data_IF_554474316079
#
_entry.id   IF_554474316079
#
_cell.length_a   1.000
_cell.length_b   1.000
_cell.length_c   1.000
_cell.angle_alpha   90.00
_cell.angle_beta   90.00
_cell.angle_gamma   90.00
#
_symmetry.space_group_name_H-M   'P 1'
#
loop_
_entity.id
_entity.type
_entity.pdbx_description
1 polymer ?
#
# COMPACT_ATOMS: atom_id res chain seq x y z
N UNK A 1 58.80 40.82 -35.64
CA UNK A 1 57.43 40.63 -36.08
C UNK A 1 56.80 39.65 -35.77
N UNK A 2 56.90 38.71 -37.42
CA UNK A 2 55.93 37.64 -37.37
C UNK A 2 56.15 36.28 -36.27
N UNK A 3 57.62 36.23 -35.80
CA UNK A 3 56.96 34.99 -34.85
C UNK A 3 56.19 35.58 -33.51
N UNK A 4 56.38 37.02 -33.07
CA UNK A 4 56.05 37.11 -31.81
C UNK A 4 53.72 36.85 -32.11
N UNK A 5 53.56 37.21 -33.26
CA UNK A 5 52.73 37.12 -33.97
C UNK A 5 52.10 35.89 -34.00
N UNK A 6 52.71 34.42 -34.62
CA UNK A 6 52.72 33.82 -34.73
C UNK A 6 52.30 32.77 -33.10
N UNK A 7 53.40 33.10 -32.09
CA UNK A 7 53.21 32.85 -30.68
C UNK A 7 51.71 33.64 -29.91
N UNK A 8 51.61 34.45 -30.27
CA UNK A 8 50.02 35.13 -30.03
C UNK A 8 48.94 34.28 -30.23
N UNK A 9 49.08 33.70 -31.84
CA UNK A 9 47.39 33.07 -32.54
C UNK A 9 48.15 31.82 -31.59
N UNK A 10 49.01 31.03 -31.14
CA UNK A 10 48.91 29.79 -30.94
C UNK A 10 48.52 30.05 -29.04
N UNK A 11 48.56 30.95 -28.21
CA UNK A 11 48.01 30.69 -27.44
C UNK A 11 46.70 31.49 -26.85
N UNK A 12 45.88 31.43 -28.38
CA UNK A 12 44.49 32.31 -28.63
C UNK A 12 43.38 30.83 -29.21
N UNK A 13 44.57 30.07 -29.91
CA UNK A 13 44.12 28.87 -29.93
C UNK A 13 44.10 27.77 -28.78
N UNK A 14 44.81 27.70 -28.14
CA UNK A 14 45.09 26.92 -27.24
C UNK A 14 44.36 27.40 -25.28
N UNK A 15 43.47 28.78 -25.76
CA UNK A 15 42.75 29.26 -24.95
C UNK A 15 41.42 28.90 -25.31
N UNK A 16 41.51 29.00 -26.42
CA UNK A 16 39.62 28.23 -27.42
C UNK A 16 39.66 26.98 -27.27
N UNK A 17 40.59 26.20 -27.53
CA UNK A 17 40.76 24.39 -27.53
C UNK A 17 40.27 24.11 -25.36
N UNK A 18 40.87 24.95 -24.54
CA UNK A 18 40.55 24.78 -23.29
C UNK A 18 39.38 24.96 -23.15
N UNK A 19 38.08 26.33 -23.82
CA UNK A 19 36.80 26.31 -23.15
C UNK A 19 36.04 25.87 -24.07
N UNK A 20 36.34 24.76 -24.62
CA UNK A 20 35.20 23.74 -25.29
C UNK A 20 35.45 22.57 -24.53
N UNK A 21 36.34 22.18 -23.77
CA UNK A 21 36.45 21.02 -22.80
C UNK A 21 35.63 21.13 -21.38
N UNK A 22 34.88 22.56 -21.38
CA UNK A 22 34.41 22.46 -19.76
C UNK A 22 33.16 22.19 -19.92
N UNK A 23 32.29 22.56 -21.14
CA UNK A 23 30.76 21.46 -21.20
C UNK A 23 30.85 20.37 -21.09
N UNK A 24 30.97 19.86 -19.94
CA UNK A 24 30.78 18.57 -19.70
C UNK A 24 29.02 18.56 -18.90
N UNK A 25 28.41 18.07 -19.58
CA UNK A 25 26.58 18.11 -19.44
C UNK A 25 26.99 17.18 -18.13
N UNK A 26 26.96 17.80 -16.85
CA UNK A 26 27.01 16.68 -15.67
C UNK A 26 25.06 16.40 -15.49
N UNK A 27 24.61 15.45 -16.61
CA UNK A 27 23.35 14.60 -16.17
C UNK A 27 23.21 14.61 -14.34
N UNK A 28 22.41 15.41 -14.38
CA UNK A 28 21.85 15.10 -12.69
C UNK A 28 21.15 13.53 -12.81
N UNK A 29 21.89 12.55 -12.26
CA UNK A 29 21.78 11.07 -12.24
C UNK A 29 20.59 11.13 -11.07
N UNK A 30 19.50 12.03 -11.47
CA UNK A 30 18.35 12.12 -10.12
C UNK A 30 18.20 10.68 -10.34
N UNK A 31 18.51 9.68 -9.66
CA UNK A 31 17.80 8.33 -8.94
C UNK A 31 16.70 8.65 -8.03
N UNK A 32 15.81 8.66 -9.12
CA UNK A 32 14.52 8.96 -8.61
C UNK A 32 14.12 7.50 -8.08
N UNK A 33 13.88 7.74 -6.85
CA UNK A 33 12.99 6.89 -5.90
C UNK A 33 11.59 6.41 -6.48
N UNK A 34 10.85 5.66 -7.10
CA UNK A 34 9.48 5.71 -7.65
C UNK A 34 8.92 4.42 -5.89
N UNK A 35 9.46 4.24 -5.33
CA UNK A 35 9.20 3.44 -4.26
C UNK A 35 8.44 2.15 -4.88
N UNK A 36 8.75 1.49 -5.89
CA UNK A 36 8.53 0.19 -6.09
C UNK A 36 8.39 -0.94 -4.99
N UNK A 37 9.56 -0.74 -4.63
CA UNK A 37 9.62 -1.49 -3.22
C UNK A 37 8.90 -1.58 -1.99
N UNK A 38 7.53 -0.55 -2.27
CA UNK A 38 6.65 -0.86 -1.06
C UNK A 38 5.63 -1.80 -1.81
N UNK A 39 5.47 -2.69 -2.78
CA UNK A 39 4.45 -3.42 -3.11
C UNK A 39 5.44 -4.20 -3.99
N UNK A 40 6.42 -5.12 -3.39
CA UNK A 40 7.22 -6.27 -3.73
C UNK A 40 6.34 -7.31 -4.52
N UNK A 41 6.72 -7.67 -5.80
CA UNK A 41 6.21 -9.21 -6.50
C UNK A 41 7.04 -10.00 -6.95
N UNK A 42 7.83 -10.59 -5.57
CA UNK A 42 8.60 -11.96 -6.20
C UNK A 42 8.45 -12.75 -5.41
N UNK A 43 8.31 -13.84 -6.52
CA UNK A 43 7.58 -15.23 -6.25
C UNK A 43 8.49 -15.71 -5.32
N UNK A 44 8.07 -16.47 -4.08
CA UNK A 44 8.09 -17.04 -3.11
C UNK A 44 8.09 -16.29 -2.06
N UNK A 45 8.27 -14.86 -1.60
CA UNK A 45 7.68 -13.96 -1.22
C UNK A 45 6.21 -14.56 -0.22
N UNK A 46 6.46 -14.40 1.30
CA UNK A 46 5.33 -14.22 1.73
C UNK A 46 5.53 -13.45 3.14
N UNK A 47 4.01 -12.70 3.78
CA UNK A 47 4.23 -12.44 5.11
C UNK A 47 3.15 -13.06 5.44
N UNK A 48 3.24 -13.09 7.16
CA UNK A 48 2.24 -13.88 8.23
C UNK A 48 1.53 -12.08 8.89
N UNK A 49 0.41 -12.39 9.23
CA UNK A 49 -0.79 -11.44 9.92
C UNK A 49 -1.05 -12.06 11.24
N UNK A 50 -0.92 -11.24 12.50
CA UNK A 50 -2.23 -11.19 13.30
C UNK A 50 -3.65 -10.54 13.08
N UNK A 51 -4.79 -11.19 12.65
CA UNK A 51 -5.84 -10.40 12.52
C UNK A 51 -6.71 -10.37 13.41
N UNK A 52 -7.07 -9.62 14.29
CA UNK A 52 -8.08 -8.98 15.08
C UNK A 52 -9.20 -8.46 14.42
N UNK A 53 -10.57 -9.01 14.58
CA UNK A 53 -12.06 -8.92 14.63
C UNK A 53 -12.73 -8.20 15.29
N UNK A 54 -12.95 -7.31 15.35
CA UNK A 54 -14.46 -6.91 16.14
C UNK A 54 -16.01 -6.83 15.25
N UNK A 55 -16.83 -7.44 15.21
CA UNK A 55 -18.36 -7.27 14.73
C UNK A 55 -18.74 -6.66 16.00
N UNK A 56 -19.81 -5.88 15.49
CA UNK A 56 -20.90 -5.15 16.12
C UNK A 56 -22.24 -5.28 15.46
N UNK A 57 -23.22 -6.03 16.14
CA UNK A 57 -24.25 -6.30 16.01
C UNK A 57 -25.87 -5.98 17.25
N UNK A 58 -26.62 -5.85 16.74
CA UNK A 58 -27.88 -6.29 17.71
C UNK A 58 -27.69 -7.19 18.30
N UNK A 59 -27.76 -8.74 17.69
CA UNK A 59 -28.60 -9.69 18.13
C UNK A 59 -27.65 -10.82 18.42
N UNK A 60 -25.87 -10.00 18.71
CA UNK A 60 -25.68 -10.12 20.03
C UNK A 60 -25.57 -9.92 21.67
N UNK A 61 -25.16 -10.58 22.41
CA UNK A 61 -25.51 -10.30 23.59
C UNK A 61 -24.94 -8.87 24.26
N UNK A 62 -23.32 -8.91 23.98
CA UNK A 62 -22.55 -7.36 24.48
C UNK A 62 -23.07 -6.85 23.10
N UNK A 63 -23.81 -6.49 22.34
CA UNK A 63 -23.53 -5.82 21.08
C UNK A 63 -22.24 -5.83 19.96
N UNK A 64 -21.30 -6.79 20.85
CA UNK A 64 -20.17 -7.14 19.94
C UNK A 64 -19.55 -8.21 19.81
N UNK A 65 -18.37 -9.04 19.75
CA UNK A 65 -18.00 -10.23 19.48
C UNK A 65 -16.54 -9.58 19.05
N UNK A 66 -15.75 -10.37 19.85
CA UNK A 66 -14.01 -10.30 19.06
C UNK A 66 -13.45 -11.72 18.89
N UNK A 67 -12.69 -11.41 17.86
CA UNK A 67 -12.20 -12.94 17.07
C UNK A 67 -10.68 -12.17 16.77
N UNK A 68 -9.77 -13.52 17.00
CA UNK A 68 -8.27 -13.48 16.40
C UNK A 68 -8.43 -14.45 15.43
N UNK A 69 -7.74 -14.13 14.43
CA UNK A 69 -7.18 -14.95 13.59
C UNK A 69 -5.92 -15.10 13.05
N UNK A 70 -5.43 -16.00 11.87
CA UNK A 70 -3.95 -15.67 11.48
C UNK A 70 -4.34 -15.48 9.66
N UNK A 71 -3.08 -15.14 9.59
CA UNK A 71 -3.50 -14.81 7.94
C UNK A 71 -1.81 -14.68 7.31
N UNK A 72 -1.71 -16.18 6.48
CA UNK A 72 -0.64 -16.05 5.38
C UNK A 72 -0.94 -15.56 4.01
N UNK A 73 -0.27 -14.48 3.25
CA UNK A 73 -0.03 -14.10 2.40
C UNK A 73 1.01 -14.72 1.34
N UNK A 74 0.86 -15.68 0.41
CA UNK A 74 2.41 -16.13 -0.36
C UNK A 74 2.20 -15.23 -1.72
N UNK A 75 2.90 -14.78 -2.50
CA UNK A 75 3.56 -14.49 -3.56
C UNK A 75 3.97 -15.62 -4.49
N UNK A 76 3.05 -16.05 -5.46
CA UNK A 76 3.02 -17.64 -5.99
C UNK A 76 3.68 -17.32 -7.35
N UNK A 77 3.16 -18.08 -8.09
CA UNK A 77 3.09 -18.10 -9.89
C UNK A 77 2.79 -16.76 -10.57
N UNK A 78 3.43 -16.54 -11.72
CA UNK A 78 2.74 -15.49 -12.59
C UNK A 78 1.82 -15.90 -13.42
N UNK A 79 1.10 -15.12 -14.20
CA UNK A 79 0.50 -15.31 -15.19
C UNK A 79 0.33 -13.94 -16.26
N UNK A 80 0.44 -14.24 -17.47
CA UNK A 80 -0.69 -12.69 -18.78
C UNK A 80 -2.21 -13.11 -18.08
N UNK A 81 -2.45 -11.36 -17.55
CA UNK A 81 -3.48 -10.58 -17.58
C UNK A 81 -4.71 -10.47 -18.51
N UNK A 82 -6.13 -10.68 -18.90
CA UNK A 82 -6.49 -9.86 -19.74
C UNK A 82 -6.19 -8.87 -20.74
N UNK A 83 -5.12 -8.24 -20.40
CA UNK A 83 -4.66 -6.35 -21.14
C UNK A 83 -3.17 -6.87 -21.27
N UNK A 84 -2.73 -8.28 -21.02
CA UNK A 84 -1.22 -8.80 -21.61
C UNK A 84 -0.24 -8.11 -20.44
N UNK A 85 -0.39 -7.63 -19.13
CA UNK A 85 0.20 -7.37 -18.03
C UNK A 85 0.74 -8.65 -17.76
N UNK A 86 1.61 -8.82 -17.16
CA UNK A 86 2.78 -9.70 -16.32
C UNK A 86 1.63 -9.44 -14.39
N UNK A 87 1.09 -11.00 -13.89
CA UNK A 87 0.35 -10.70 -13.07
C UNK A 87 1.20 -11.62 -12.01
N UNK A 88 0.66 -11.29 -11.04
CA UNK A 88 0.87 -12.83 -9.81
C UNK A 88 -0.31 -13.06 -8.83
N UNK A 89 -0.16 -14.09 -8.84
CA UNK A 89 -1.05 -14.96 -8.17
C UNK A 89 -0.69 -15.18 -6.57
N UNK A 90 -1.60 -14.32 -5.65
CA UNK A 90 -0.99 -14.37 -4.15
C UNK A 90 -2.24 -15.31 -3.49
N UNK A 91 -1.35 -16.34 -3.08
CA UNK A 91 -2.44 -17.31 -2.02
C UNK A 91 -2.43 -16.76 -0.53
N UNK A 92 -3.77 -16.52 -0.44
CA UNK A 92 -4.46 -16.29 1.04
C UNK A 92 -4.59 -17.27 1.65
N UNK A 93 -4.19 -18.00 2.88
CA UNK A 93 -3.96 -19.02 4.15
C UNK A 93 -4.72 -18.10 5.08
N UNK A 94 -5.65 -19.11 5.80
CA UNK A 94 -6.43 -18.66 6.87
C UNK A 94 -6.02 -19.51 8.27
N UNK A 95 -6.33 -19.56 9.21
CA UNK A 95 -5.85 -20.21 10.51
C UNK A 95 -6.71 -19.42 11.77
N UNK A 96 -7.17 -20.30 12.78
CA UNK A 96 -8.12 -19.19 14.08
C UNK A 96 -6.75 -19.73 14.84
N UNK A 97 -5.84 -20.60 14.86
CA UNK A 97 -5.27 -20.59 15.96
C UNK A 97 -3.55 -20.56 15.89
N UNK A 98 -2.83 -19.96 16.24
CA UNK A 98 -0.96 -19.36 16.05
C UNK A 98 -0.12 -20.89 15.67
N UNK A 99 -1.33 -22.20 16.80
CA UNK A 99 -0.18 -23.35 16.80
C UNK A 99 0.01 -24.22 15.47
N UNK A 100 -1.76 -24.17 14.88
CA UNK A 100 -2.46 -24.73 13.19
C UNK A 100 -1.03 -24.63 12.40
N UNK A 101 -0.70 -25.65 11.81
CA UNK A 101 0.38 -26.12 10.73
C UNK A 101 -0.30 -24.66 9.28
N UNK A 102 0.16 -23.92 8.57
CA UNK A 102 -0.01 -23.56 7.43
C UNK A 102 0.00 -24.89 6.21
N UNK A 103 0.09 -25.94 6.85
CA UNK A 103 0.06 -26.98 5.48
C UNK A 103 -1.17 -27.75 5.53
N UNK A 104 -1.45 -28.42 4.16
CA UNK A 104 -3.12 -28.42 4.14
C UNK A 104 -4.02 -27.91 4.22
N UNK A 105 -3.67 -26.50 4.27
CA UNK A 105 -5.03 -25.06 4.01
C UNK A 105 -4.85 -24.91 2.86
N UNK A 106 -6.52 -25.23 2.28
CA UNK A 106 -6.73 -23.99 0.87
C UNK A 106 -6.68 -23.14 0.42
N UNK A 107 -5.80 -22.40 0.14
CA UNK A 107 -5.83 -20.82 0.35
C UNK A 107 -6.94 -20.16 -0.65
N UNK A 108 -7.39 -19.36 -0.42
CA UNK A 108 -8.36 -18.36 -1.16
C UNK A 108 -6.97 -17.69 -2.52
N UNK A 109 -7.49 -17.53 -3.45
CA UNK A 109 -6.69 -17.27 -4.31
C UNK A 109 -6.53 -15.50 -5.30
N UNK A 110 -5.83 -14.52 -4.83
CA UNK A 110 -5.88 -13.28 -5.15
C UNK A 110 -4.77 -13.31 -6.09
N UNK A 111 -5.15 -11.95 -7.04
CA UNK A 111 -3.91 -11.72 -7.78
C UNK A 111 -3.17 -10.10 -7.79
N UNK A 112 -2.30 -9.45 -7.86
CA UNK A 112 -1.34 -8.56 -8.33
C UNK A 112 -0.90 -8.11 -9.43
N UNK A 113 -0.70 -6.97 -9.94
CA UNK A 113 -0.66 -6.03 -10.84
C UNK A 113 0.49 -5.17 -10.82
N UNK A 114 1.90 -5.11 -11.08
CA UNK A 114 2.27 -3.89 -10.91
C UNK A 114 3.16 -3.04 -12.28
N UNK A 115 2.38 -1.71 -12.70
CA UNK A 115 3.19 -1.62 -13.84
C UNK A 115 4.06 -0.06 -13.30
N UNK A 116 4.67 1.08 -14.21
CA UNK A 116 5.36 1.93 -13.49
C UNK A 116 4.18 2.99 -13.02
N UNK A 117 3.15 2.84 -12.96
CA UNK A 117 2.54 3.87 -12.46
C UNK A 117 1.41 3.39 -11.61
N UNK A 118 1.30 2.35 -11.23
CA UNK A 118 0.57 1.93 -10.17
C UNK A 118 0.80 -0.08 -9.94
N UNK A 119 0.32 0.11 -8.29
CA UNK A 119 0.06 -1.68 -7.64
C UNK A 119 -1.48 -1.48 -7.95
N UNK A 120 -2.09 -2.82 -8.05
CA UNK A 120 -3.25 -3.38 -8.40
C UNK A 120 -3.43 -4.46 -7.74
N UNK A 121 -4.79 -5.07 -7.16
CA UNK A 121 -4.88 -6.34 -6.17
C UNK A 121 -6.33 -6.23 -6.64
N UNK A 122 -6.17 -7.74 -7.23
CA UNK A 122 -7.95 -8.27 -7.15
C UNK A 122 -7.72 -9.58 -6.03
N UNK A 123 -8.83 -8.64 -5.11
CA UNK A 123 -9.01 -9.29 -3.66
C UNK A 123 -10.55 -9.84 -3.71
N UNK A 124 -10.81 -11.32 -4.65
CA UNK A 124 -12.40 -12.14 -4.55
C UNK A 124 -11.98 -11.49 -6.21
N UNK A 125 -13.57 -10.49 -6.59
CA UNK A 125 -13.73 -10.05 -7.79
C UNK A 125 -13.87 -8.61 -7.24
N UNK A 126 -13.34 -8.07 -6.33
CA UNK A 126 -13.01 -6.72 -6.44
C UNK A 126 -11.55 -5.97 -6.63
N UNK A 127 -11.56 -5.21 -7.03
CA UNK A 127 -10.01 -4.57 -7.97
C UNK A 127 -9.56 -3.37 -7.71
N UNK A 128 -8.90 -3.30 -7.04
CA UNK A 128 -8.21 -2.48 -6.02
C UNK A 128 -6.88 -1.65 -6.50
N UNK A 129 -6.38 -0.11 -6.51
CA UNK A 129 -5.69 0.37 -6.87
C UNK A 129 -5.16 1.03 -5.30
N UNK A 130 -3.87 -0.24 -4.81
CA UNK A 130 -3.50 0.00 -3.84
C UNK A 130 -2.10 1.28 -3.49
N UNK A 131 -1.38 1.13 -4.70
CA UNK A 131 -0.78 2.37 -5.03
C UNK A 131 -0.58 2.45 -6.05
N UNK A 132 0.17 4.04 -5.81
CA UNK A 132 0.58 4.41 -7.35
C UNK A 132 2.04 5.33 -7.00
N UNK A 133 2.65 5.61 -8.27
CA UNK A 133 3.76 5.58 -8.50
C UNK A 133 4.25 6.60 -9.34
N UNK A 134 5.16 7.82 -8.83
CA UNK A 134 6.09 7.40 -7.96
C UNK A 134 5.54 7.83 -6.24
N UNK A 135 5.35 7.30 -5.12
CA UNK A 135 5.36 7.19 -4.16
C UNK A 135 6.00 8.77 -3.34
N UNK A 136 4.70 9.79 -3.01
CA UNK A 136 4.98 11.20 -3.31
C UNK A 136 4.06 11.50 -1.84
N UNK A 137 4.39 12.25 -1.35
CA UNK A 137 3.47 13.45 0.26
C UNK A 137 2.43 13.73 -0.12
N UNK A 138 0.85 13.36 0.12
CA UNK A 138 0.09 14.33 0.31
C UNK A 138 -0.79 13.62 -1.70
N UNK A 139 -0.12 12.60 -2.44
CA UNK A 139 -0.72 12.52 -3.45
C UNK A 139 -1.98 11.72 -3.30
N UNK A 140 -2.97 12.13 -3.67
CA UNK A 140 -4.49 11.22 -3.65
C UNK A 140 -4.68 10.70 -4.92
N UNK A 141 -5.60 9.33 -5.03
CA UNK A 141 -6.23 8.88 -5.77
C UNK A 141 -7.55 8.13 -5.64
N UNK A 142 -8.17 7.53 -6.47
CA UNK A 142 -9.57 7.00 -6.47
C UNK A 142 -8.77 5.75 -6.48
N UNK A 143 -8.51 4.83 -4.86
CA UNK A 143 -8.16 3.17 -4.92
C UNK A 143 -9.53 1.91 -5.19
N UNK A 144 -10.54 2.93 -5.84
CA UNK A 144 -12.08 2.25 -5.95
C UNK A 144 -12.28 2.54 -6.81
N UNK A 145 -11.62 2.80 -8.14
CA UNK A 145 -11.92 3.28 -9.72
C UNK A 145 -12.36 2.00 -10.17
N UNK A 146 -11.92 1.45 -9.72
CA UNK A 146 -12.78 -0.35 -10.49
C UNK A 146 -14.25 -0.96 -9.93
N UNK A 147 -14.52 -0.31 -8.74
CA UNK A 147 -15.33 -0.86 -7.85
C UNK A 147 -16.75 -0.15 -8.84
N UNK A 148 -17.61 -1.08 -8.90
CA UNK A 148 -19.12 -0.38 -8.73
C UNK A 148 -19.61 -0.05 -7.59
N UNK A 149 -19.63 0.80 -7.21
CA UNK A 149 -19.92 1.69 -5.60
C UNK A 149 -20.90 1.84 -5.37
N UNK A 150 -22.11 1.98 -6.77
CA UNK A 150 -23.52 2.48 -6.69
C UNK A 150 -24.41 0.58 -6.68
N UNK A 151 -23.57 0.09 -6.41
CA UNK A 151 -24.37 -1.36 -6.08
C UNK A 151 -24.19 -1.72 -4.95
N UNK A 152 -25.33 -1.55 -3.98
CA UNK A 152 -25.92 -1.19 -2.45
C UNK A 152 -24.92 -2.04 -1.56
N UNK A 153 -24.18 -3.48 -2.16
CA UNK A 153 -23.29 -4.29 -1.52
C UNK A 153 -21.82 -3.66 -1.25
N UNK A 154 -21.94 -2.90 -2.01
CA UNK A 154 -20.23 -1.62 -2.26
C UNK A 154 -20.58 -0.37 -1.44
N UNK A 155 -21.90 -0.09 -1.36
CA UNK A 155 -21.87 1.48 -1.12
C UNK A 155 -21.09 2.37 0.12
N UNK A 156 -20.27 1.10 0.92
CA UNK A 156 -19.17 1.52 2.00
C UNK A 156 -17.94 1.61 0.86
N UNK A 157 -17.40 1.59 -0.23
CA UNK A 157 -16.55 2.18 -0.44
C UNK A 157 -16.89 3.13 -1.41
N UNK A 158 -17.98 4.04 -1.41
CA UNK A 158 -18.12 5.22 -2.22
C UNK A 158 -17.52 6.37 -1.45
N UNK A 159 -16.82 7.08 -2.54
CA UNK A 159 -16.30 8.62 -2.21
C UNK A 159 -14.44 8.16 -1.42
N UNK A 160 -14.45 6.73 -1.65
CA UNK A 160 -12.91 6.87 -1.03
C UNK A 160 -11.89 7.66 -1.47
N UNK A 161 -10.94 8.81 -0.86
CA UNK A 161 -9.68 9.30 -1.73
C UNK A 161 -8.33 8.61 -0.83
N UNK A 162 -8.02 7.86 -1.25
CA UNK A 162 -6.87 6.93 -0.66
C UNK A 162 -5.62 8.30 -0.78
N UNK A 163 -5.02 8.27 0.07
CA UNK A 163 -3.63 9.76 0.89
C UNK A 163 -2.34 9.12 0.87
N UNK A 164 -1.06 9.52 0.54
CA UNK A 164 0.09 8.80 0.67
C UNK A 164 0.62 10.02 1.48
N UNK A 165 0.75 8.97 2.87
CA UNK A 165 1.53 9.91 4.33
C UNK A 165 2.34 8.89 4.49
N UNK A 166 3.52 10.14 5.43
CA UNK A 166 4.24 9.51 6.18
C UNK A 166 5.45 9.10 5.08
N UNK A 167 5.51 9.53 4.70
CA UNK A 167 6.82 8.74 3.36
C UNK A 167 8.05 8.28 4.09
N UNK A 168 8.69 7.33 3.91
CA UNK A 168 9.92 7.35 4.29
C UNK A 168 10.01 7.26 5.97
N UNK A 169 9.26 7.03 6.97
CA UNK A 169 8.96 7.13 8.41
C UNK A 169 9.60 5.62 8.62
N UNK A 170 10.11 5.61 9.88
CA UNK A 170 10.53 4.57 10.83
C UNK A 170 9.03 4.26 11.50
N UNK A 171 8.66 2.73 11.68
CA UNK A 171 7.81 2.22 12.30
C UNK A 171 8.34 1.06 13.12
N UNK A 172 7.59 0.55 13.57
CA UNK A 172 7.73 -0.49 14.67
C UNK A 172 5.97 -0.96 14.52
N UNK A 173 6.12 -2.20 14.32
CA UNK A 173 4.49 -2.74 13.86
C UNK A 173 4.65 -4.55 14.42
N UNK A 174 4.09 -5.34 15.28
CA UNK A 174 4.04 -6.16 16.09
C UNK A 174 5.19 -7.14 16.06
N UNK A 175 5.72 -5.77 16.99
CA UNK A 175 7.20 -6.35 17.64
C UNK A 175 8.64 -6.21 16.18
N UNK A 176 8.04 -6.00 15.01
CA UNK A 176 9.06 -5.55 14.10
C UNK A 176 9.47 -4.24 13.79
N UNK A 177 10.25 -4.05 13.08
CA UNK A 177 10.82 -2.76 13.01
C UNK A 177 11.38 -2.48 11.84
N UNK A 178 10.53 -1.50 10.90
CA UNK A 178 10.48 -1.29 9.66
C UNK A 178 11.48 0.35 9.60
N UNK A 179 12.56 0.27 8.81
CA UNK A 179 13.19 1.73 8.58
C UNK A 179 12.71 2.56 7.65
N UNK A 180 12.02 2.43 6.61
CA UNK A 180 10.80 2.97 5.93
C UNK A 180 10.20 2.72 5.33
N UNK A 181 8.74 3.58 5.83
CA UNK A 181 7.88 3.00 5.72
C UNK A 181 6.65 3.92 5.31
N UNK A 182 5.73 3.82 4.53
CA UNK A 182 4.90 5.07 4.04
C UNK A 182 3.16 4.17 4.39
N UNK A 183 2.56 5.32 4.65
CA UNK A 183 0.86 4.98 4.95
C UNK A 183 0.14 5.26 3.95
N UNK A 184 -0.84 4.75 3.41
CA UNK A 184 -2.25 5.15 2.79
C UNK A 184 -3.23 5.28 3.79
N UNK A 185 -3.58 6.13 3.92
CA UNK A 185 -5.33 6.65 4.46
C UNK A 185 -5.69 6.67 3.01
N UNK A 186 -6.65 5.21 3.51
CA UNK A 186 -8.01 5.24 1.94
C UNK A 186 -9.45 5.83 2.12
N UNK A 187 -9.48 5.86 3.29
CA UNK A 187 -10.50 7.28 3.58
C UNK A 187 -10.92 7.28 5.33
N UNK A 188 -11.30 8.23 5.61
CA UNK A 188 -11.48 8.63 7.23
C UNK A 188 -12.64 9.99 6.75
N UNK A 189 -13.72 8.71 6.69
CA UNK A 189 -15.20 9.63 6.67
C UNK A 189 -15.83 8.92 7.97
N UNK A 190 -16.78 10.61 8.48
CA UNK A 190 -17.65 10.00 9.39
C UNK A 190 -18.93 11.13 9.49
N UNK A 191 -20.35 10.61 9.71
CA UNK A 191 -21.15 11.32 9.98
C UNK A 191 -22.43 11.34 11.24
N UNK A 192 -23.13 11.64 12.00
CA UNK A 192 -24.02 11.56 12.65
C UNK A 192 -24.11 10.07 13.45
N UNK A 193 -24.16 8.61 12.22
CA UNK A 193 -24.73 7.71 12.24
C UNK A 193 -23.46 6.53 12.12
N UNK A 194 -22.65 7.04 10.41
CA UNK A 194 -21.94 6.17 10.28
C UNK A 194 -20.04 6.63 10.21
N UNK A 195 -19.45 5.79 10.45
CA UNK A 195 -17.89 5.48 10.65
C UNK A 195 -17.98 4.84 9.51
N UNK A 196 -16.91 4.92 8.03
CA UNK A 196 -15.85 4.46 7.74
C UNK A 196 -14.80 4.68 7.65
N UNK A 197 -13.72 3.99 7.95
CA UNK A 197 -12.14 4.48 8.12
C UNK A 197 -11.29 3.06 7.43
N UNK A 198 -10.10 3.17 6.49
CA UNK A 198 -9.60 2.65 6.51
C UNK A 198 -7.74 3.19 6.01
N UNK A 199 -6.60 2.73 6.93
CA UNK A 199 -5.56 3.27 6.18
C UNK A 199 -5.04 1.39 6.19
N UNK A 200 -3.71 1.66 5.63
CA UNK A 200 -3.07 0.45 5.36
C UNK A 200 -1.12 1.11 5.44
N UNK A 201 -0.15 0.36 5.80
CA UNK A 201 0.89 0.97 6.60
C UNK A 201 2.36 -0.13 5.27
N UNK A 202 2.79 0.21 4.68
CA UNK A 202 3.73 -0.77 3.39
C UNK A 202 5.08 -0.02 3.97
N UNK A 203 5.61 -1.30 4.33
CA UNK A 203 7.10 -1.29 4.69
C UNK A 203 8.11 -1.59 3.11
N UNK A 204 9.23 -0.70 2.72
CA UNK A 204 10.19 -1.19 1.64
C UNK A 204 10.65 -2.25 2.19
N UNK A 205 10.36 -3.18 0.53
CA UNK A 205 11.24 -4.39 0.74
C UNK A 205 10.00 -5.45 0.71
N UNK A 206 9.36 -5.41 1.51
CA UNK A 206 8.31 -6.19 2.31
C UNK A 206 6.89 -5.86 2.02
N UNK A 207 6.18 -4.53 1.55
CA UNK A 207 4.90 -4.35 0.90
C UNK A 207 3.87 -4.45 2.97
N UNK A 208 2.89 -4.63 2.38
CA UNK A 208 2.05 -4.45 3.65
C UNK A 208 2.64 -5.31 4.86
N UNK A 209 2.38 -4.13 5.97
CA UNK A 209 2.80 -4.64 7.06
C UNK A 209 1.61 -3.99 8.09
N UNK A 210 0.69 -3.33 7.88
CA UNK A 210 -0.54 -3.18 8.50
C UNK A 210 -1.66 -2.75 7.95
N UNK A 211 -2.47 -3.32 8.30
CA UNK A 211 -4.02 -2.70 8.05
C UNK A 211 -5.13 -2.59 8.99
N UNK A 212 -5.56 -1.34 8.95
CA UNK A 212 -7.37 -1.08 9.84
C UNK A 212 -7.91 -0.82 8.76
N UNK A 213 -9.32 -1.69 9.01
CA UNK A 213 -10.34 -1.08 8.29
C UNK A 213 -11.89 -0.96 9.19
N UNK A 214 -12.79 -0.18 9.14
CA UNK A 214 -13.66 0.41 10.14
C UNK A 214 -15.00 0.63 9.04
N UNK A 215 -16.07 0.03 9.26
CA UNK A 215 -17.28 0.23 8.87
C UNK A 215 -18.31 -0.18 9.78
N UNK A 216 -18.59 0.72 10.52
CA UNK A 216 -19.75 1.50 11.78
C UNK A 216 -20.61 2.07 11.06
N UNK A 217 -21.57 1.44 12.02
CA UNK A 217 -22.84 2.07 11.88
C UNK A 217 -23.80 2.31 13.35
N UNK A 218 -24.86 3.41 13.71
CA UNK A 218 -25.05 3.38 14.27
C UNK A 218 -26.95 4.00 14.56
N UNK A 219 -27.57 3.27 15.22
CA UNK A 219 -29.35 4.19 14.77
C UNK A 219 -29.53 5.15 15.87
N UNK A 220 -28.76 5.25 16.93
CA UNK A 220 -29.11 5.94 17.86
C UNK A 220 -27.60 7.26 17.10
N UNK A 221 -28.58 8.60 17.06
CA UNK A 221 -27.67 9.89 17.02
C UNK A 221 -27.30 10.17 18.89
N UNK A 222 -26.03 9.51 19.02
CA UNK A 222 -25.93 10.16 20.46
C UNK A 222 -24.54 10.69 20.06
N UNK A 223 -24.23 12.07 20.52
CA UNK A 223 -22.69 13.01 20.82
C UNK A 223 -22.18 12.86 21.63
N UNK A 224 -22.60 11.83 22.85
CA UNK A 224 -21.61 11.85 23.77
C UNK A 224 -20.75 11.11 24.10
N UNK A 225 -20.93 9.79 23.17
CA UNK A 225 -20.38 8.63 22.63
C UNK A 225 -19.25 8.96 21.67
N UNK A 226 -18.24 8.31 21.43
CA UNK A 226 -17.26 8.13 20.15
C UNK A 226 -17.40 7.01 19.82
N UNK A 227 -16.85 6.89 18.37
CA UNK A 227 -16.16 5.94 18.00
C UNK A 227 -14.79 5.22 18.45
N UNK A 228 -15.14 3.85 18.63
CA UNK A 228 -16.44 2.94 18.19
C UNK A 228 -17.43 2.33 19.06
N UNK A 229 -17.23 2.86 20.51
CA UNK A 229 -18.25 2.47 21.74
C UNK A 229 -19.95 2.91 20.99
N UNK A 230 -20.10 3.79 20.16
CA UNK A 230 -21.54 3.76 19.88
C UNK A 230 -22.01 3.15 18.51
N UNK A 231 -21.08 2.19 17.96
CA UNK A 231 -21.14 1.15 17.25
C UNK A 231 -22.70 0.09 17.36
N UNK A 232 -23.82 0.56 16.71
CA UNK A 232 -24.30 -0.89 16.95
C UNK A 232 -24.39 -1.69 15.86
N UNK A 233 -24.11 -1.87 14.53
CA UNK A 233 -23.85 -2.52 14.15
C UNK A 233 -22.42 -2.34 12.60
N UNK A 234 -21.51 -3.37 12.12
CA UNK A 234 -20.54 -3.36 11.15
C UNK A 234 -19.45 -3.91 12.21
N UNK A 235 -18.10 -3.23 11.65
CA UNK A 235 -16.86 -4.13 11.74
C UNK A 235 -15.50 -3.37 12.23
N UNK A 236 -14.79 -3.88 12.85
CA UNK A 236 -13.07 -3.65 13.10
C UNK A 236 -12.55 -4.64 12.80
N UNK A 237 -11.46 -4.27 11.93
CA UNK A 237 -10.63 -5.69 11.21
C UNK A 237 -8.95 -4.69 11.50
N UNK A 238 -8.41 -5.30 12.14
CA UNK A 238 -7.15 -5.25 12.36
C UNK A 238 -6.05 -6.64 11.64
N UNK A 239 -5.33 -6.12 10.88
CA UNK A 239 -4.04 -7.28 10.21
C UNK A 239 -2.61 -6.52 10.81
N UNK A 240 -2.10 -7.06 11.43
CA UNK A 240 -0.98 -6.33 11.89
C UNK A 240 0.41 -7.71 11.92
N UNK A 241 1.27 -7.31 11.47
CA UNK A 241 2.23 -8.41 10.44
C UNK A 241 3.07 -9.15 11.95
N UNK A 242 3.38 -10.22 11.61
CA UNK A 242 3.94 -11.25 12.76
C UNK A 242 5.38 -11.33 12.10
N UNK A 243 5.48 -12.35 10.87
CA UNK A 243 6.41 -12.78 10.49
C UNK A 243 6.51 -12.65 8.68
N UNK A 244 7.33 -12.14 7.77
CA UNK A 244 7.84 -12.74 7.04
C UNK A 244 9.06 -12.99 6.38
N UNK A 245 8.98 -13.58 4.97
CA UNK A 245 9.75 -14.02 4.16
C UNK A 245 10.28 -13.01 3.00
N UNK A 246 11.39 -12.38 2.74
CA UNK A 246 11.76 -11.55 1.54
C UNK A 246 12.21 -12.70 0.24
#
# INVERSE_FOLDING_TARGET
MRSILNIAALMIIIGVLLFISACKDEFLNTNIDFGFEYFPLTSGFWAEYRVDSTIYSSFLPDGKANRTSYLREEVADTFTDNTGRLAYTIKRFSRTNDTLPWQNLTPVVWYAVRDSNQAERMEGELRFIKLIFPITENTTWNGNAYLDVENDNLTSYKNWKYTCKNINTPKTIGGNSFAQTTTILETDQENLIDKVYSLAVYAKNIGKVYREQWVLNTETIDATTTWPDRAKTGFIVKETILNYKK
#
